data_IF_883812992465
#
_entry.id   IF_883812992465
#
_cell.length_a   1.000
_cell.length_b   1.000
_cell.length_c   1.000
_cell.angle_alpha   90.00
_cell.angle_beta   90.00
_cell.angle_gamma   90.00
#
_symmetry.space_group_name_H-M   'P 1'
#
loop_
_entity.id
_entity.type
_entity.pdbx_description
1 polymer ?
#
# COMPACT_ATOMS: atom_id res chain seq x y z
N UNK A 1 40.98 -34.91 13.99
CA UNK A 1 39.95 -34.58 12.94
C UNK A 1 40.54 -34.77 11.40
N UNK A 2 39.27 -35.11 10.32
CA UNK A 2 40.47 -35.23 8.81
C UNK A 2 39.29 -34.17 8.22
N UNK A 3 40.19 -33.02 7.54
CA UNK A 3 39.58 -31.71 7.28
C UNK A 3 38.80 -32.22 5.40
N UNK A 4 38.88 -33.39 5.46
CA UNK A 4 38.21 -34.07 3.83
C UNK A 4 37.20 -34.49 4.72
N UNK A 5 37.22 -34.55 5.89
CA UNK A 5 35.54 -35.53 6.68
C UNK A 5 34.37 -34.59 6.99
N UNK A 6 35.41 -33.68 7.56
CA UNK A 6 34.42 -32.47 7.69
C UNK A 6 33.02 -31.88 6.57
N UNK A 7 34.24 -31.43 5.41
CA UNK A 7 33.36 -31.21 4.38
C UNK A 7 32.54 -32.26 4.03
N UNK A 8 33.09 -33.41 3.87
CA UNK A 8 31.75 -34.06 3.14
C UNK A 8 30.64 -34.42 3.96
N UNK A 9 30.18 -33.89 5.23
CA UNK A 9 29.37 -33.92 6.01
C UNK A 9 28.70 -32.92 6.04
N UNK A 10 29.04 -31.56 5.75
CA UNK A 10 27.85 -30.39 5.24
C UNK A 10 27.45 -30.30 3.92
N UNK A 11 28.24 -31.20 2.68
CA UNK A 11 27.20 -31.17 1.49
C UNK A 11 26.06 -32.07 1.53
N UNK A 12 25.77 -32.53 2.43
CA UNK A 12 24.59 -33.73 2.81
C UNK A 12 22.96 -33.10 3.15
N UNK A 13 23.37 -32.14 4.13
CA UNK A 13 22.27 -31.33 4.74
C UNK A 13 21.52 -29.79 3.80
N UNK A 14 22.38 -29.64 2.63
CA UNK A 14 22.32 -28.96 1.70
C UNK A 14 21.17 -29.63 0.69
N UNK A 15 21.06 -30.49 0.44
CA UNK A 15 20.04 -31.45 -0.16
C UNK A 15 18.31 -31.53 0.24
N UNK A 16 17.86 -31.24 1.42
CA UNK A 16 16.83 -31.27 1.74
C UNK A 16 15.96 -29.72 2.34
N UNK A 17 17.15 -28.94 2.47
CA UNK A 17 16.43 -27.34 2.65
C UNK A 17 15.81 -26.54 1.69
N UNK A 18 16.54 -26.70 0.40
CA UNK A 18 16.15 -25.76 -0.51
C UNK A 18 14.81 -25.74 -1.52
N UNK A 19 13.85 -26.82 -0.98
CA UNK A 19 12.69 -27.05 -1.37
C UNK A 19 11.37 -26.61 -0.82
N UNK A 20 11.92 -25.79 0.53
CA UNK A 20 11.29 -25.67 2.00
C UNK A 20 10.67 -24.31 1.70
N UNK A 21 11.46 -22.92 1.14
CA UNK A 21 10.92 -22.14 1.32
C UNK A 21 9.42 -21.67 0.02
N UNK A 22 9.94 -22.18 -0.57
CA UNK A 22 8.71 -22.27 -2.25
C UNK A 22 7.32 -22.37 -1.65
N UNK A 23 7.05 -23.81 -1.13
CA UNK A 23 6.14 -24.33 -0.62
C UNK A 23 5.52 -23.59 0.63
N UNK A 24 5.93 -22.58 1.38
CA UNK A 24 5.86 -21.32 2.49
C UNK A 24 4.94 -19.97 1.98
N UNK A 25 5.42 -20.13 -0.03
CA UNK A 25 5.10 -19.44 0.02
C UNK A 25 3.63 -19.25 -1.40
N UNK A 26 3.69 -20.47 -1.55
CA UNK A 26 2.61 -21.38 -2.19
C UNK A 26 1.74 -21.38 -1.68
N UNK A 27 0.64 -20.83 -1.70
CA UNK A 27 -0.58 -21.08 -1.26
C UNK A 27 -1.44 -21.85 -2.28
N UNK A 28 -1.71 -22.63 -1.74
CA UNK A 28 -2.48 -23.89 -2.19
C UNK A 28 -3.88 -23.56 -2.65
N UNK A 29 -3.77 -23.50 -4.61
CA UNK A 29 -4.60 -22.75 -5.12
C UNK A 29 -6.74 -23.73 -4.34
N UNK A 30 -6.24 -24.40 -3.84
CA UNK A 30 -7.09 -25.44 -3.20
C UNK A 30 -7.36 -24.84 -1.44
N UNK A 31 -6.92 -23.84 -0.72
CA UNK A 31 -7.27 -23.14 0.11
C UNK A 31 -8.34 -22.36 -0.66
N UNK A 32 -9.56 -22.77 -0.60
CA UNK A 32 -10.39 -21.73 -1.42
C UNK A 32 -11.07 -20.96 0.25
N UNK A 33 -10.41 -19.56 0.28
CA UNK A 33 -11.56 -18.54 1.24
C UNK A 33 -13.09 -19.01 0.94
N UNK A 34 -13.49 -19.71 2.04
CA UNK A 34 -14.81 -20.23 2.10
C UNK A 34 -15.52 -18.73 2.44
N UNK A 35 -15.04 -17.47 2.45
CA UNK A 35 -15.44 -16.32 2.97
C UNK A 35 -15.94 -16.06 1.90
N UNK A 36 -16.82 -16.16 1.15
CA UNK A 36 -17.52 -15.54 -0.11
C UNK A 36 -16.83 -14.52 -0.81
N UNK A 37 -16.71 -14.05 -1.85
CA UNK A 37 -16.30 -12.76 -2.35
C UNK A 37 -17.29 -11.58 -2.25
N UNK A 38 -16.32 -10.97 -1.21
CA UNK A 38 -17.68 -9.75 -1.22
C UNK A 38 -18.14 -9.22 -2.76
N UNK A 39 -19.56 -9.23 -2.43
CA UNK A 39 -20.32 -8.47 -3.49
C UNK A 39 -20.26 -7.12 -3.26
N UNK A 40 -19.74 -5.59 -4.22
CA UNK A 40 -20.93 -4.93 -3.22
C UNK A 40 -21.93 -4.60 -3.55
N UNK A 41 -22.57 -3.99 -1.94
CA UNK A 41 -23.86 -3.58 -1.95
C UNK A 41 -24.59 -2.38 -2.76
N UNK A 42 -25.63 -1.61 -2.81
CA UNK A 42 -26.07 -1.09 -3.80
C UNK A 42 -25.25 0.18 -3.16
N UNK A 43 -24.91 1.20 -3.66
CA UNK A 43 -23.97 2.39 -3.17
C UNK A 43 -25.74 3.32 -2.81
N UNK A 44 -25.40 3.86 -1.55
CA UNK A 44 -26.32 4.78 -1.45
C UNK A 44 -26.48 6.33 -1.98
N UNK A 45 -25.29 6.41 -2.67
CA UNK A 45 -24.71 8.04 -3.01
C UNK A 45 -24.97 7.76 -4.68
N UNK A 46 -25.62 6.62 -5.43
CA UNK A 46 -26.43 6.52 -6.44
C UNK A 46 -24.61 6.28 -7.20
N UNK A 47 -24.97 6.10 -9.15
CA UNK A 47 -24.10 5.74 -9.66
C UNK A 47 -22.91 6.84 -9.72
N UNK A 48 -21.57 6.27 -10.42
CA UNK A 48 -20.90 7.45 -11.11
C UNK A 48 -21.24 8.15 -11.67
N UNK A 49 -20.85 9.55 -12.21
CA UNK A 49 -20.79 10.03 -13.41
C UNK A 49 -20.20 9.63 -14.49
N UNK A 50 -20.77 9.59 -15.49
CA UNK A 50 -19.90 9.08 -17.36
C UNK A 50 -18.62 10.23 -18.02
N UNK A 51 -18.98 11.47 -16.77
CA UNK A 51 -17.54 12.27 -17.32
C UNK A 51 -17.35 12.90 -16.10
N UNK A 52 -15.52 12.93 -16.09
CA UNK A 52 -14.78 13.25 -14.85
C UNK A 52 -15.22 14.66 -14.09
N UNK A 53 -14.86 14.91 -13.30
CA UNK A 53 -14.60 16.33 -12.62
C UNK A 53 -13.32 16.68 -13.47
N UNK A 54 -12.73 18.57 -12.89
CA UNK A 54 -12.00 18.80 -13.18
C UNK A 54 -10.40 18.25 -12.76
N UNK A 55 -10.98 17.66 -11.76
CA UNK A 55 -9.33 16.34 -11.29
C UNK A 55 -9.26 15.06 -11.99
N UNK A 56 -10.21 14.80 -12.93
CA UNK A 56 -9.85 13.88 -13.44
C UNK A 56 -10.87 12.27 -12.75
N UNK A 57 -11.60 12.63 -11.98
CA UNK A 57 -12.82 11.97 -10.66
C UNK A 57 -13.90 11.81 -11.27
N UNK A 58 -14.28 10.07 -11.51
CA UNK A 58 -15.77 10.33 -11.67
C UNK A 58 -16.23 10.17 -10.12
N UNK A 59 -17.15 11.09 -10.46
CA UNK A 59 -18.29 11.43 -9.13
C UNK A 59 -19.40 11.37 -8.97
N UNK A 60 -20.20 10.42 -8.08
CA UNK A 60 -21.77 10.78 -7.69
C UNK A 60 -22.41 12.52 -8.11
N UNK A 61 -23.47 11.90 -8.54
CA UNK A 61 -24.42 13.46 -8.51
C UNK A 61 -24.13 13.97 -7.29
N UNK A 62 -23.51 15.38 -7.26
CA UNK A 62 -23.99 15.94 -5.90
C UNK A 62 -22.34 16.30 -4.99
N UNK A 63 -21.55 15.31 -5.77
CA UNK A 63 -20.16 15.42 -5.28
C UNK A 63 -19.06 16.31 -5.69
N UNK A 64 -17.93 16.99 -5.42
CA UNK A 64 -17.13 17.27 -5.78
C UNK A 64 -15.87 16.82 -5.33
N UNK A 65 -14.92 17.00 -6.20
CA UNK A 65 -13.02 17.26 -5.47
C UNK A 65 -12.55 18.55 -4.97
N UNK A 66 -11.03 18.39 -4.56
CA UNK A 66 -10.34 19.49 -4.47
C UNK A 66 -9.19 18.54 -4.22
N UNK A 67 -7.95 18.90 -4.84
CA UNK A 67 -6.47 18.78 -4.18
C UNK A 67 -6.24 19.34 -3.13
N UNK A 68 -5.71 18.64 -2.27
CA UNK A 68 -5.21 19.39 -1.09
C UNK A 68 -3.97 19.17 -0.84
N UNK A 69 -2.67 18.57 -1.86
CA UNK A 69 -1.76 18.46 -1.55
C UNK A 69 -1.27 17.60 -3.11
N UNK A 70 -0.47 18.20 -3.15
CA UNK A 70 0.28 17.52 -4.55
C UNK A 70 2.16 16.99 -4.07
N UNK A 71 2.90 15.93 -4.35
CA UNK A 71 3.68 15.30 -4.20
C UNK A 71 5.18 16.24 -4.87
N UNK A 72 5.89 16.95 -3.92
CA UNK A 72 7.08 17.74 -4.34
C UNK A 72 6.22 19.36 -4.80
N UNK A 73 4.99 19.37 -4.50
CA UNK A 73 4.79 20.84 -4.31
C UNK A 73 4.47 21.19 -2.89
N UNK A 74 4.47 22.45 -3.26
CA UNK A 74 4.02 23.49 -1.43
C UNK A 74 2.89 23.30 -1.40
N UNK A 75 2.47 23.02 0.07
CA UNK A 75 1.27 22.92 0.67
C UNK A 75 0.17 24.22 0.56
N UNK A 76 -0.27 24.50 -0.16
CA UNK A 76 -0.88 26.67 -0.11
C UNK A 76 0.01 27.21 -0.21
N UNK A 77 -0.49 28.05 1.01
CA UNK A 77 0.80 29.35 1.30
C UNK A 77 1.92 29.08 2.14
N UNK A 78 1.75 27.53 2.69
CA UNK A 78 3.10 26.96 3.41
C UNK A 78 4.82 27.23 2.38
N UNK A 79 5.68 27.03 3.55
CA UNK A 79 6.93 26.51 2.75
C UNK A 79 7.21 25.00 2.99
N UNK A 80 6.16 24.17 3.57
CA UNK A 80 6.10 22.86 3.07
C UNK A 80 5.72 22.26 2.06
N UNK A 81 6.84 21.46 1.56
CA UNK A 81 6.60 20.76 0.24
C UNK A 81 6.31 19.50 0.67
N UNK A 82 5.21 19.41 0.29
CA UNK A 82 4.54 17.72 0.28
C UNK A 82 5.85 16.74 -0.20
N UNK A 83 5.58 15.72 0.54
CA UNK A 83 5.96 14.10 -0.07
C UNK A 83 6.08 13.44 -1.07
N UNK A 84 6.76 12.85 -1.56
CA UNK A 84 6.60 12.11 -2.70
C UNK A 84 5.67 11.30 -2.40
N UNK A 85 5.34 10.14 -3.52
CA UNK A 85 4.37 9.00 -3.08
C UNK A 85 3.54 9.05 -1.93
N UNK A 86 2.59 9.93 -1.59
CA UNK A 86 1.26 9.87 -0.66
C UNK A 86 0.32 8.34 -0.70
N UNK A 87 0.65 7.95 0.26
CA UNK A 87 -0.05 6.83 0.22
C UNK A 87 -1.27 6.60 1.33
N UNK A 88 -1.14 5.27 2.57
CA UNK A 88 -1.57 5.17 3.80
C UNK A 88 -2.08 6.75 4.31
N UNK A 89 -3.48 7.14 4.81
CA UNK A 89 -3.14 7.76 5.27
C UNK A 89 -4.57 7.93 6.10
N UNK A 90 -5.15 9.39 7.24
CA UNK A 90 -5.93 9.41 8.08
C UNK A 90 -5.82 10.65 8.33
N UNK A 91 -7.03 10.99 9.78
CA UNK A 91 -7.00 12.65 10.03
C UNK A 91 -7.54 12.39 11.20
N UNK A 92 -7.54 13.25 11.73
CA UNK A 92 -7.18 13.88 13.78
C UNK A 92 -8.18 14.71 13.90
N UNK A 93 -9.08 15.24 14.98
CA UNK A 93 -9.81 16.35 15.30
C UNK A 93 -8.36 16.74 15.89
N UNK A 94 -8.74 18.50 15.55
CA UNK A 94 -7.77 18.86 16.41
C UNK A 94 -8.53 19.59 17.40
N UNK A 95 -10.03 19.72 17.81
CA UNK A 95 -11.37 19.62 18.97
C UNK A 95 -11.62 21.09 18.55
N UNK A 96 -10.90 22.19 17.39
CA UNK A 96 -11.65 23.33 17.11
C UNK A 96 -12.28 23.07 15.78
N UNK A 97 -12.81 21.94 15.42
CA UNK A 97 -13.71 21.76 14.34
C UNK A 97 -12.61 22.04 13.06
N UNK A 98 -11.60 21.72 12.92
CA UNK A 98 -10.45 20.91 11.95
C UNK A 98 -10.02 19.98 11.89
N UNK A 99 -8.67 19.50 11.26
CA UNK A 99 -8.56 18.12 11.65
C UNK A 99 -6.47 18.66 11.21
N UNK A 100 -6.16 17.19 12.04
CA UNK A 100 -4.83 17.31 11.51
C UNK A 100 -4.90 16.13 10.21
N UNK A 101 -4.11 16.02 9.27
CA UNK A 101 -3.72 15.07 8.49
C UNK A 101 -2.61 14.30 8.62
N UNK A 102 -2.08 13.02 8.98
CA UNK A 102 -1.20 12.19 9.13
C UNK A 102 -1.45 11.26 7.46
N UNK A 103 -0.36 11.39 6.20
CA UNK A 103 0.04 10.39 5.34
C UNK A 103 1.16 10.04 5.22
N UNK A 104 1.54 9.04 4.97
CA UNK A 104 2.82 8.09 4.98
C UNK A 104 2.92 8.55 3.44
N UNK A 105 4.76 8.00 3.35
CA UNK A 105 5.25 8.15 1.99
C UNK A 105 5.76 7.13 1.38
N UNK A 106 5.60 6.69 0.72
CA UNK A 106 5.84 5.07 0.42
C UNK A 106 7.44 5.16 -0.68
N UNK A 107 8.26 5.39 -0.02
CA UNK A 107 9.38 5.34 -0.34
C UNK A 107 10.79 4.37 0.08
N UNK A 108 11.61 4.04 -0.80
CA UNK A 108 12.40 3.08 -0.26
C UNK A 108 13.96 4.18 -0.23
N UNK A 109 14.43 2.57 0.76
CA UNK A 109 15.79 3.80 1.18
C UNK A 109 16.80 4.22 -0.04
N UNK A 110 16.79 4.01 -1.26
CA UNK A 110 17.39 4.55 -2.25
C UNK A 110 16.77 6.28 -2.77
N UNK A 111 15.62 6.26 -2.35
CA UNK A 111 14.54 7.59 -2.55
C UNK A 111 14.57 8.27 -1.75
N UNK A 112 15.27 8.16 -0.21
CA UNK A 112 14.94 8.91 0.95
C UNK A 112 15.93 9.43 1.16
N UNK A 113 16.13 10.61 1.46
CA UNK A 113 17.20 11.37 2.00
C UNK A 113 18.18 10.86 2.89
N UNK A 114 18.65 10.53 3.37
CA UNK A 114 19.62 10.60 4.70
C UNK A 114 19.45 11.32 5.88
#
# INVERSE_FOLDING_TARGET
MDRRHFLRAGVVSAGTGAMLPVAMFARPASAGSSQGSASPGESPYGPLSTEPDENGLLLPAGFTSRVIAVGGELVGETDYEWHIFPDGAGTFSDGEGGWYYACNSEVFDFMAPD
#
